data_IF_333472102619
#
_entry.id   IF_333472102619
#
_cell.length_a   1.000
_cell.length_b   1.000
_cell.length_c   1.000
_cell.angle_alpha   90.00
_cell.angle_beta   90.00
_cell.angle_gamma   90.00
#
_symmetry.space_group_name_H-M   'P 1'
#
loop_
_entity.id
_entity.type
_entity.pdbx_description
1 polymer ?
#
# COMPACT_ATOMS: atom_id res chain seq x y z
N UNK A 1 -6.71 4.78 12.39
CA UNK A 1 -7.47 4.50 11.23
C UNK A 1 -8.37 3.16 11.37
N UNK A 2 -9.18 3.81 10.78
CA UNK A 2 -10.79 3.13 10.99
C UNK A 2 -11.47 2.42 10.17
N UNK A 3 -11.20 2.77 8.31
CA UNK A 3 -11.21 1.47 7.59
C UNK A 3 -10.07 1.35 6.92
N UNK A 4 -10.24 -0.03 6.32
CA UNK A 4 -9.07 -0.71 5.44
C UNK A 4 -9.44 -0.15 4.28
N UNK A 5 -9.81 0.61 3.21
CA UNK A 5 -9.56 0.92 2.36
C UNK A 5 -8.51 2.02 1.41
N UNK A 6 -8.46 1.68 -0.03
CA UNK A 6 -7.29 2.83 -0.62
C UNK A 6 -7.06 4.11 -0.38
N UNK A 7 -8.32 4.78 -0.03
CA UNK A 7 -8.52 6.32 -0.16
C UNK A 7 -8.10 6.17 1.51
N UNK A 8 -8.74 5.99 2.51
CA UNK A 8 -8.12 5.90 3.52
C UNK A 8 -6.71 5.21 3.90
N UNK A 9 -6.11 4.46 3.29
CA UNK A 9 -4.46 4.01 3.22
C UNK A 9 -3.59 5.09 2.83
N UNK A 10 -3.95 5.94 1.50
CA UNK A 10 -3.33 6.99 0.40
C UNK A 10 -3.69 8.33 1.93
N UNK A 11 -4.56 8.08 2.26
CA UNK A 11 -4.64 9.58 3.56
C UNK A 11 -3.76 9.64 4.35
N UNK A 12 -3.95 8.40 5.35
CA UNK A 12 -3.15 7.93 6.48
C UNK A 12 -1.98 8.04 5.95
N UNK A 13 -1.46 7.29 5.05
CA UNK A 13 0.15 7.61 4.47
C UNK A 13 0.74 9.05 4.57
N UNK A 14 -0.30 10.06 3.94
CA UNK A 14 0.03 10.86 3.54
C UNK A 14 0.15 12.03 4.80
N UNK A 15 -0.54 11.37 5.72
CA UNK A 15 -1.36 12.38 7.11
C UNK A 15 0.20 12.25 8.06
N UNK A 16 0.38 10.87 8.11
CA UNK A 16 1.65 10.50 8.79
C UNK A 16 2.93 10.75 8.44
N UNK A 17 3.00 11.52 7.12
CA UNK A 17 4.09 11.79 7.12
C UNK A 17 4.41 12.95 7.51
N UNK A 18 3.42 13.71 6.85
CA UNK A 18 3.19 15.10 7.60
C UNK A 18 3.45 15.00 9.19
N UNK A 19 3.09 14.18 9.65
CA UNK A 19 3.19 14.18 11.41
C UNK A 19 4.42 13.97 11.57
N UNK A 20 4.94 13.06 11.05
CA UNK A 20 6.71 12.59 11.25
C UNK A 20 7.58 13.80 10.94
N UNK A 21 7.26 15.04 9.92
CA UNK A 21 7.96 15.74 9.69
C UNK A 21 7.66 17.08 11.03
N UNK A 22 6.53 17.21 11.46
CA UNK A 22 6.05 18.23 12.47
C UNK A 22 6.92 17.58 13.84
N UNK A 23 6.50 16.27 14.10
CA UNK A 23 7.36 15.89 15.13
C UNK A 23 9.20 16.21 14.89
N UNK A 24 10.11 15.52 14.18
CA UNK A 24 10.85 15.97 13.38
C UNK A 24 11.39 17.28 13.91
N UNK A 25 10.94 18.35 13.31
CA UNK A 25 10.63 19.98 13.49
C UNK A 25 10.82 20.62 14.55
N UNK A 26 9.63 20.10 15.68
CA UNK A 26 9.41 19.94 16.94
C UNK A 26 10.96 19.77 17.88
N UNK A 27 11.31 18.23 17.59
CA UNK A 27 12.08 17.93 18.39
C UNK A 27 13.56 18.75 17.68
N UNK A 28 13.81 18.74 16.68
CA UNK A 28 14.99 20.00 16.24
C UNK A 28 15.51 21.40 17.23
N UNK A 29 14.07 21.87 17.77
CA UNK A 29 14.19 22.89 18.30
C UNK A 29 14.11 22.63 20.16
N UNK A 30 13.55 21.30 20.30
CA UNK A 30 13.52 21.14 21.91
C UNK A 30 14.58 20.31 22.40
N UNK A 31 15.46 20.06 21.23
CA UNK A 31 16.41 18.54 21.69
C UNK A 31 15.73 17.42 21.83
N UNK A 32 14.64 17.35 21.73
CA UNK A 32 14.08 15.73 22.19
C UNK A 32 14.22 14.66 21.14
N UNK A 33 14.37 13.46 21.53
CA UNK A 33 14.37 12.78 20.71
C UNK A 33 12.95 12.14 19.84
N UNK A 34 13.20 12.12 19.16
CA UNK A 34 11.69 11.67 18.07
C UNK A 34 11.33 10.16 17.97
N UNK A 35 12.15 9.57 18.51
CA UNK A 35 11.61 8.25 19.07
C UNK A 35 10.66 7.87 19.91
N UNK A 36 11.03 8.14 20.80
CA UNK A 36 10.07 8.77 22.24
C UNK A 36 9.03 9.70 21.60
N UNK A 37 8.93 10.76 21.00
CA UNK A 37 7.40 11.18 20.45
C UNK A 37 6.67 10.92 19.61
N UNK A 38 6.86 10.02 18.63
CA UNK A 38 6.76 9.11 17.60
C UNK A 38 5.70 8.37 17.78
N UNK A 39 4.12 8.72 17.87
CA UNK A 39 3.20 7.45 17.49
C UNK A 39 3.29 6.42 16.62
N UNK A 40 3.56 5.09 17.08
CA UNK A 40 3.38 3.93 16.47
C UNK A 40 2.11 4.11 15.46
N UNK A 41 1.95 2.95 14.24
CA UNK A 41 1.31 2.54 13.46
C UNK A 41 0.58 1.28 14.02
N UNK A 42 0.82 0.95 14.72
CA UNK A 42 -0.07 0.03 15.68
C UNK A 42 -0.86 0.60 16.46
N UNK A 43 -0.64 1.45 17.47
CA UNK A 43 -1.33 2.63 18.19
C UNK A 43 -2.43 3.45 17.55
N UNK A 44 -2.18 3.49 16.11
CA UNK A 44 -2.93 4.50 15.26
C UNK A 44 -3.89 3.72 14.04
N UNK A 45 -3.74 2.45 14.80
CA UNK A 45 -4.69 1.90 14.09
C UNK A 45 -6.12 1.14 14.26
N UNK A 46 -7.27 0.77 14.46
CA UNK A 46 -8.45 0.14 15.32
C UNK A 46 -7.97 -1.27 15.04
N UNK A 47 -8.16 -1.60 16.35
CA UNK A 47 -7.71 -2.82 17.27
C UNK A 47 -8.26 -4.06 16.27
N UNK A 48 -8.95 -4.11 15.63
CA UNK A 48 -10.45 -5.26 14.31
C UNK A 48 -9.02 -4.71 13.12
N UNK A 49 -9.07 -3.75 12.80
CA UNK A 49 -8.29 -3.76 11.58
C UNK A 49 -6.92 -4.47 12.00
N UNK A 50 -6.25 -4.19 12.92
CA UNK A 50 -4.78 -4.33 13.51
C UNK A 50 -4.54 -6.08 13.51
N UNK A 51 -5.84 -6.56 13.90
CA UNK A 51 -6.05 -8.25 14.19
C UNK A 51 -6.32 -8.61 12.81
N UNK A 52 -7.27 -8.13 11.65
CA UNK A 52 -7.24 -8.71 10.59
C UNK A 52 -6.03 -8.87 9.85
N UNK A 53 -4.86 -7.74 9.69
CA UNK A 53 -3.78 -7.47 9.35
C UNK A 53 -3.02 -8.51 9.76
N UNK A 54 -2.89 -9.01 11.12
CA UNK A 54 -1.88 -9.62 11.70
C UNK A 54 -2.46 -11.48 10.85
N UNK A 55 -3.54 -11.74 11.03
CA UNK A 55 -3.99 -12.68 10.70
C UNK A 55 -4.06 -12.77 9.17
N UNK A 56 -4.70 -12.29 8.48
CA UNK A 56 -5.07 -12.68 7.20
C UNK A 56 -4.01 -12.14 6.04
N UNK A 57 -3.06 -10.98 6.78
CA UNK A 57 -2.53 -10.26 5.29
C UNK A 57 -0.80 -10.89 6.01
N UNK A 58 -0.62 -10.62 7.01
CA UNK A 58 0.91 -10.74 7.61
C UNK A 58 1.30 -12.53 8.15
N UNK A 59 0.08 -12.88 8.43
CA UNK A 59 0.06 -13.92 8.69
C UNK A 59 1.08 -14.72 9.93
N UNK A 60 1.07 -13.50 10.85
CA UNK A 60 1.92 -13.70 12.40
C UNK A 60 1.13 -13.31 13.57
N UNK A 61 1.54 -13.93 14.16
CA UNK A 61 1.31 -13.25 15.87
C UNK A 61 0.71 -11.44 16.42
N UNK A 62 -0.12 -10.88 16.57
CA UNK A 62 -0.58 -9.53 16.77
C UNK A 62 1.39 -8.93 17.46
N UNK A 63 1.69 -9.49 18.83
CA UNK A 63 3.03 -9.16 19.30
C UNK A 63 4.20 -9.22 18.58
N UNK A 64 4.29 -10.11 17.29
CA UNK A 64 5.54 -10.28 16.16
C UNK A 64 5.03 -9.37 15.35
N UNK A 65 4.16 -8.64 14.90
CA UNK A 65 3.75 -7.92 13.50
C UNK A 65 4.74 -6.59 13.97
N UNK A 66 6.00 -6.08 12.99
CA UNK A 66 6.19 -5.36 13.12
C UNK A 66 5.82 -3.53 12.25
N UNK A 67 6.39 -2.77 12.69
CA UNK A 67 5.93 -1.11 12.10
C UNK A 67 5.89 -1.17 10.75
N UNK A 68 7.35 -2.01 9.84
CA UNK A 68 8.43 -1.95 8.82
C UNK A 68 6.89 -3.30 8.10
N UNK A 69 6.21 -4.09 8.67
CA UNK A 69 5.60 -4.69 7.71
C UNK A 69 4.25 -4.22 7.67
N UNK A 70 3.72 -3.63 9.24
CA UNK A 70 2.54 -2.53 8.93
C UNK A 70 2.71 -1.61 7.43
N UNK A 71 3.80 -0.99 7.72
CA UNK A 71 4.23 -0.22 6.81
C UNK A 71 3.86 -0.31 5.62
N UNK A 72 4.82 -1.29 4.79
CA UNK A 72 4.65 -2.38 3.50
C UNK A 72 3.24 -2.84 3.53
N UNK A 73 2.72 -3.05 4.15
CA UNK A 73 1.38 -3.61 4.04
C UNK A 73 0.58 -2.47 3.40
N UNK A 74 0.52 -1.23 4.02
CA UNK A 74 -0.25 -0.71 3.76
C UNK A 74 0.13 0.28 2.59
N UNK A 75 1.20 0.38 2.01
CA UNK A 75 1.50 0.80 0.75
C UNK A 75 1.39 -0.01 -0.05
N UNK A 76 1.42 -1.52 0.19
CA UNK A 76 1.39 -2.12 -0.69
C UNK A 76 -0.22 -1.99 -1.22
N UNK A 77 -1.25 -1.90 -0.53
CA UNK A 77 -2.50 -1.81 -0.48
C UNK A 77 -3.10 -0.44 -1.35
N UNK A 78 -2.22 0.70 -0.92
CA UNK A 78 -2.75 1.80 -1.59
C UNK A 78 -1.84 2.56 -2.49
N UNK A 79 -0.84 1.50 -3.41
CA UNK A 79 0.24 1.66 -4.31
C UNK A 79 -0.33 0.95 -5.13
N UNK A 80 -1.40 -0.15 -5.23
CA UNK A 80 -2.64 -0.98 -6.16
C UNK A 80 -3.28 0.26 -7.37
N UNK A 81 -2.87 1.38 -7.06
CA UNK A 81 -3.37 2.37 -8.18
C UNK A 81 -2.51 2.37 -9.43
N UNK A 82 -0.95 2.24 -9.00
CA UNK A 82 -0.16 2.63 -10.67
C UNK A 82 0.54 1.31 -10.93
N UNK A 83 0.59 0.28 -9.84
CA UNK A 83 1.21 -0.81 -10.42
C UNK A 83 0.38 -2.11 -10.98
N UNK A 84 -0.93 -2.55 -10.73
CA UNK A 84 -1.69 -2.91 -11.88
C UNK A 84 -2.26 -2.36 -13.07
N UNK A 85 -1.58 -1.08 -13.81
CA UNK A 85 -1.78 -1.16 -15.18
C UNK A 85 -2.42 -2.71 -15.82
N UNK A 86 -3.77 -2.73 -15.50
CA UNK A 86 -3.90 -3.53 -16.63
C UNK A 86 -3.14 -2.83 -18.07
N UNK A 87 -2.54 -4.31 -18.54
CA UNK A 87 -1.80 -3.41 -19.96
C UNK A 87 -3.01 -2.95 -20.67
N UNK A 88 -3.18 -2.21 -21.42
CA UNK A 88 -3.65 -1.05 -22.29
C UNK A 88 -4.50 -2.41 -23.36
N UNK A 89 -5.73 -2.92 -23.13
CA UNK A 89 -6.05 -4.27 -23.90
C UNK A 89 -5.80 -3.94 -25.58
N UNK A 90 -5.74 -2.80 -26.00
CA UNK A 90 -5.60 -2.72 -27.36
C UNK A 90 -4.23 -3.13 -27.50
N UNK A 91 -3.35 -2.84 -26.77
CA UNK A 91 -2.07 -2.55 -27.06
C UNK A 91 -1.86 -4.41 -26.50
N UNK A 92 -1.75 -4.99 -25.91
CA UNK A 92 -2.37 -6.05 -25.74
C UNK A 92 -2.83 -7.35 -27.07
N UNK A 93 -3.55 -7.02 -27.60
CA UNK A 93 -3.99 -6.91 -29.28
C UNK A 93 -2.83 -6.87 -29.80
N UNK A 94 -2.31 -5.76 -30.00
CA UNK A 94 -1.63 -5.55 -31.20
C UNK A 94 -0.49 -6.55 -31.10
N UNK A 95 -0.13 -6.91 -29.87
CA UNK A 95 1.26 -7.38 -29.31
C UNK A 95 0.97 -8.96 -29.23
N UNK A 96 -0.16 -9.52 -29.57
CA UNK A 96 -0.15 -10.88 -29.47
C UNK A 96 -0.87 -11.40 -30.22
N UNK A 97 -1.50 -10.55 -31.00
CA UNK A 97 -3.01 -10.89 -32.16
C UNK A 97 -1.50 -10.81 -33.54
N UNK A 98 -0.56 -11.54 -33.62
CA UNK A 98 -0.31 -11.78 -35.01
C UNK A 98 -1.11 -12.80 -35.75
N UNK A 99 -2.34 -12.28 -36.57
CA UNK A 99 -2.95 -13.45 -37.85
C UNK A 99 -1.98 -14.01 -38.43
N UNK A 100 -1.71 -15.03 -38.13
CA UNK A 100 -1.23 -16.15 -38.60
C UNK A 100 -2.13 -16.78 -40.44
N UNK A 101 -1.24 -15.87 -41.64
CA UNK A 101 -1.57 -16.20 -42.80
C UNK A 101 -1.32 -17.01 -43.63
N UNK A 102 -1.12 -18.30 -42.61
CA UNK A 102 -0.83 -19.35 -43.61
C UNK A 102 -1.95 -20.58 -43.74
N UNK A 103 -2.67 -19.92 -43.56
CA UNK A 103 -4.25 -20.46 -43.67
C UNK A 103 -4.69 -20.08 -44.86
N UNK A 104 -4.98 -20.77 -45.75
CA UNK A 104 -6.22 -19.81 -47.33
C UNK A 104 -7.43 -19.74 -46.46
N UNK A 105 -8.26 -18.13 -47.10
CA UNK A 105 -9.41 -17.91 -47.09
C UNK A 105 -10.10 -18.89 -47.93
N UNK A 106 -11.37 -19.21 -47.00
CA UNK A 106 -12.12 -20.08 -48.01
C UNK A 106 -13.42 -19.10 -48.21
N UNK A 107 -13.55 -19.14 -49.33
CA UNK A 107 -14.95 -18.46 -50.27
C UNK A 107 -16.18 -18.93 -49.62
N UNK A 108 -17.19 -18.50 -49.12
CA UNK A 108 -18.28 -18.76 -49.10
C UNK A 108 -19.30 -18.97 -49.83
#
# INVERSE_FOLDING_TARGET
MTVWSQPALARFLRDRRQYLSKVRERCMVTGGDETNVTFSIKSSVEPQILEHLAHYMLRTPIAEVTEEALKSEMERKAGNMMNDHVPDGAKLFVELLEMDLADPDIEA
#
